data_IF_885802761629
#
_entry.id   IF_885802761629
#
_cell.length_a   1.000
_cell.length_b   1.000
_cell.length_c   1.000
_cell.angle_alpha   90.00
_cell.angle_beta   90.00
_cell.angle_gamma   90.00
#
_symmetry.space_group_name_H-M   'P 1'
#
loop_
_entity.id
_entity.type
_entity.pdbx_description
1 polymer ?
#
# COMPACT_ATOMS: atom_id res chain seq x y z
N UNK A 1 -33.28 -15.95 5.88
CA UNK A 1 -32.55 -15.04 6.66
C UNK A 1 -32.86 -13.80 6.20
N UNK A 2 -33.55 -12.64 6.57
CA UNK A 2 -33.96 -11.23 6.35
C UNK A 2 -31.92 -10.50 6.15
N UNK A 3 -31.89 -10.70 5.05
CA UNK A 3 -30.20 -9.76 5.27
C UNK A 3 -30.04 -8.92 3.80
N UNK A 4 -29.75 -8.12 4.09
CA UNK A 4 -29.12 -6.36 3.76
C UNK A 4 -28.07 -7.00 1.89
N UNK A 5 -28.12 -6.10 0.98
CA UNK A 5 -27.27 -6.20 -0.10
C UNK A 5 -26.49 -4.81 0.62
N UNK A 6 -24.64 -5.05 0.74
CA UNK A 6 -23.75 -4.08 0.68
C UNK A 6 -23.62 -4.13 -0.38
N UNK A 7 -23.07 -2.73 -0.95
CA UNK A 7 -22.07 -2.22 -2.54
C UNK A 7 -20.95 -1.78 -1.67
N UNK A 8 -19.39 -1.80 -1.43
CA UNK A 8 -18.71 -1.60 -0.93
C UNK A 8 -17.51 -1.30 -2.55
N UNK A 9 -17.25 0.39 -3.01
CA UNK A 9 -16.73 1.13 -3.99
C UNK A 9 -15.16 1.44 -3.15
N UNK A 10 -14.63 1.70 -4.08
CA UNK A 10 -12.54 2.49 -3.41
C UNK A 10 -11.68 1.66 -2.84
N UNK A 11 -12.57 -0.32 -3.16
CA UNK A 11 -11.52 -1.42 -2.60
C UNK A 11 -10.39 -1.37 -2.61
N UNK A 12 -9.57 -0.85 -3.62
CA UNK A 12 -8.09 -0.56 -3.62
C UNK A 12 -7.18 0.19 -3.04
N UNK A 13 -7.99 1.26 -2.67
CA UNK A 13 -7.59 2.53 -1.21
C UNK A 13 -7.57 2.32 0.41
N UNK A 14 -8.25 0.81 0.34
CA UNK A 14 -8.64 0.41 1.86
C UNK A 14 -6.96 0.86 2.33
N UNK A 15 -7.10 1.11 3.67
CA UNK A 15 -5.74 1.40 4.85
C UNK A 15 -5.78 0.16 5.91
N UNK A 16 -4.77 -0.40 6.21
CA UNK A 16 -4.89 -1.49 7.50
C UNK A 16 -3.82 -0.92 8.66
N UNK A 17 -4.02 -1.40 9.29
CA UNK A 17 -3.58 -1.00 10.49
C UNK A 17 -2.03 -1.02 10.70
N UNK A 18 -1.02 -0.13 11.36
CA UNK A 18 -0.09 -0.74 10.97
C UNK A 18 0.72 -1.50 9.59
N UNK A 19 1.54 -2.14 9.98
CA UNK A 19 2.38 -2.50 8.80
C UNK A 19 1.50 -4.23 8.89
N UNK A 20 0.33 -4.05 8.91
CA UNK A 20 -0.75 -5.47 8.59
C UNK A 20 -0.78 -5.80 7.56
N UNK A 21 -0.29 -4.89 6.16
CA UNK A 21 0.27 -5.42 4.61
C UNK A 21 1.67 -6.41 4.49
N UNK A 22 2.35 -6.05 5.50
CA UNK A 22 3.53 -7.01 5.58
C UNK A 22 3.45 -8.57 6.28
N UNK A 23 2.91 -7.79 7.76
CA UNK A 23 2.99 -8.83 8.74
C UNK A 23 1.69 -10.13 8.41
N UNK A 24 0.69 -9.75 8.16
CA UNK A 24 -0.81 -11.17 7.29
C UNK A 24 -0.36 -11.38 6.25
N UNK A 25 -0.85 -13.02 6.07
CA UNK A 25 -0.41 -13.84 4.68
C UNK A 25 -2.27 -14.20 4.87
N UNK A 26 -2.51 -14.38 3.32
CA UNK A 26 -3.28 -15.53 2.95
C UNK A 26 -2.63 -16.69 2.71
N UNK A 27 -3.28 -17.93 3.65
CA UNK A 27 -2.73 -19.00 4.13
C UNK A 27 -3.50 -20.22 3.22
N UNK A 28 -2.97 -20.75 2.09
CA UNK A 28 -3.63 -21.78 1.11
C UNK A 28 -2.82 -22.77 1.34
N UNK A 29 -3.64 -24.09 2.10
CA UNK A 29 -3.10 -25.72 2.26
C UNK A 29 -4.17 -26.07 1.06
N UNK A 30 -3.52 -26.53 0.19
CA UNK A 30 -3.92 -27.89 -0.79
C UNK A 30 -3.86 -29.47 -0.40
N UNK A 31 -4.80 -30.02 -0.81
CA UNK A 31 -4.81 -31.19 -0.48
C UNK A 31 -2.85 -32.47 -0.95
N UNK A 32 -2.43 -31.92 -1.48
CA UNK A 32 -1.33 -32.54 -1.78
C UNK A 32 -0.29 -31.98 -1.59
N UNK A 33 0.93 -33.07 -0.98
CA UNK A 33 2.13 -33.31 -0.58
C UNK A 33 3.05 -31.52 -1.02
N UNK A 34 3.43 -30.62 0.02
CA UNK A 34 4.15 -29.51 -0.47
C UNK A 34 3.42 -28.47 -1.53
N UNK A 35 2.12 -28.42 -0.88
CA UNK A 35 1.39 -27.28 -1.82
C UNK A 35 1.09 -26.49 -0.45
N UNK A 36 1.65 -25.68 0.05
CA UNK A 36 1.51 -24.60 0.96
C UNK A 36 1.99 -23.52 0.09
N UNK A 37 1.29 -22.41 0.50
CA UNK A 37 1.13 -21.21 -0.22
C UNK A 37 0.83 -19.87 0.53
N UNK A 38 2.12 -19.20 0.88
CA UNK A 38 1.75 -18.10 2.25
C UNK A 38 1.91 -16.78 1.12
N UNK A 39 0.72 -15.87 0.84
CA UNK A 39 0.45 -14.81 -0.15
C UNK A 39 0.40 -13.91 1.03
N UNK A 40 1.44 -13.04 1.19
CA UNK A 40 1.51 -12.03 2.10
C UNK A 40 0.15 -10.81 1.31
N UNK A 41 -0.45 -9.91 2.21
CA UNK A 41 -1.80 -9.55 2.12
C UNK A 41 -1.53 -8.48 0.82
N UNK A 42 -0.45 -7.64 1.10
CA UNK A 42 0.04 -6.64 -0.43
C UNK A 42 0.02 -7.08 -1.75
N UNK A 43 0.90 -8.09 -1.58
CA UNK A 43 0.56 -8.97 -2.78
C UNK A 43 -0.68 -9.70 -3.42
N UNK A 44 -1.61 -9.88 -2.47
CA UNK A 44 -3.08 -10.34 -2.98
C UNK A 44 -3.79 -9.35 -3.37
N UNK A 45 -3.66 -7.83 -2.42
CA UNK A 45 -4.48 -6.84 -2.93
C UNK A 45 -3.69 -6.05 -4.18
N UNK A 46 -2.84 -6.32 -4.88
CA UNK A 46 -1.91 -5.78 -6.20
C UNK A 46 -2.61 -7.35 -7.21
N UNK A 47 -2.78 -8.37 -6.75
CA UNK A 47 -3.79 -9.12 -7.86
C UNK A 47 -4.99 -8.80 -7.76
N UNK A 48 -5.47 -8.90 -6.95
CA UNK A 48 -7.26 -8.53 -6.56
C UNK A 48 -7.53 -7.85 -5.97
N UNK A 49 -7.77 -6.47 -5.91
CA UNK A 49 -7.48 -5.59 -4.98
C UNK A 49 -9.02 -5.22 -4.03
N UNK A 50 -10.05 -6.42 -4.68
CA UNK A 50 -11.44 -6.43 -3.87
C UNK A 50 -11.17 -7.82 -2.61
N UNK A 51 -10.33 -8.52 -2.56
CA UNK A 51 -10.18 -10.14 -1.81
C UNK A 51 -9.75 -9.77 -0.64
N UNK A 52 -8.61 -8.70 -0.11
CA UNK A 52 -8.80 -8.09 1.58
C UNK A 52 -9.95 -8.00 2.04
N UNK A 53 -10.91 -7.66 1.13
CA UNK A 53 -12.02 -6.92 2.10
C UNK A 53 -13.27 -8.46 1.71
N UNK A 54 -13.31 -8.99 0.83
CA UNK A 54 -13.85 -10.01 1.02
C UNK A 54 -13.94 -11.42 2.18
N UNK A 55 -12.46 -11.15 2.41
CA UNK A 55 -11.76 -11.93 2.99
C UNK A 55 -11.91 -11.58 4.60
N UNK A 56 -11.76 -10.52 4.43
CA UNK A 56 -12.30 -9.65 5.83
C UNK A 56 -13.86 -10.18 6.99
N UNK A 57 -14.47 -9.62 5.63
CA UNK A 57 -16.24 -9.76 6.02
C UNK A 57 -16.26 -11.67 6.24
N UNK A 58 -15.58 -12.17 5.31
CA UNK A 58 -15.90 -13.80 5.98
C UNK A 58 -15.64 -14.40 6.97
N UNK A 59 -14.63 -13.63 7.10
CA UNK A 59 -13.72 -14.27 8.85
C UNK A 59 -14.49 -13.33 10.15
N UNK A 60 -15.13 -12.46 10.12
CA UNK A 60 -15.83 -11.79 11.09
C UNK A 60 -17.46 -12.17 10.43
N UNK A 61 -17.86 -13.05 10.01
CA UNK A 61 -19.22 -13.55 9.70
C UNK A 61 -19.03 -15.07 10.45
N UNK A 62 -20.11 -15.25 11.24
CA UNK A 62 -20.44 -16.92 12.05
C UNK A 62 -20.56 -17.87 10.90
N UNK A 63 -19.38 -19.46 11.41
CA UNK A 63 -19.42 -20.47 10.77
C UNK A 63 -21.08 -21.08 10.25
N UNK A 64 -21.67 -20.54 9.37
CA UNK A 64 -23.11 -21.30 9.28
C UNK A 64 -22.94 -21.50 7.76
N UNK A 65 -23.88 -22.86 7.27
CA UNK A 65 -24.34 -22.91 5.67
C UNK A 65 -24.91 -21.47 5.31
N UNK A 66 -25.68 -20.73 5.67
CA UNK A 66 -25.89 -19.42 5.36
C UNK A 66 -25.03 -18.56 4.96
N UNK A 67 -23.57 -18.56 5.96
CA UNK A 67 -22.67 -17.52 5.48
C UNK A 67 -22.19 -17.48 3.47
N UNK A 68 -22.49 -18.06 2.90
CA UNK A 68 -22.03 -18.88 1.38
C UNK A 68 -23.28 -17.17 0.66
N UNK A 69 -24.57 -17.64 1.45
CA UNK A 69 -25.87 -16.77 0.75
C UNK A 69 -25.56 -15.40 1.33
N UNK A 70 -25.45 -15.46 2.26
CA UNK A 70 -25.24 -13.79 2.75
C UNK A 70 -23.63 -13.14 2.16
N UNK A 71 -22.96 -13.65 2.04
CA UNK A 71 -21.33 -13.64 1.28
C UNK A 71 -22.07 -12.84 -0.68
N UNK A 72 -22.81 -13.66 -1.04
CA UNK A 72 -23.21 -13.67 -1.72
C UNK A 72 -24.15 -12.20 -2.06
N UNK A 73 -24.64 -11.46 -1.55
CA UNK A 73 -25.25 -10.23 -1.04
C UNK A 73 -23.93 -8.82 -1.36
N UNK A 74 -22.60 -9.32 -1.14
CA UNK A 74 -21.57 -8.16 -0.76
C UNK A 74 -21.48 -8.14 -2.11
N UNK A 75 -21.07 -6.69 -2.50
CA UNK A 75 -20.70 -6.56 -3.96
C UNK A 75 -19.48 -5.65 -3.95
N UNK A 76 -18.65 -6.25 -4.11
CA UNK A 76 -16.84 -5.33 -4.06
C UNK A 76 -16.42 -4.69 -5.24
N UNK A 77 -16.39 -3.40 -5.17
CA UNK A 77 -15.79 -2.95 -6.52
C UNK A 77 -14.29 -2.02 -6.38
N UNK A 78 -13.21 -2.42 -7.35
CA UNK A 78 -12.11 -1.76 -7.08
C UNK A 78 -11.87 -0.01 -6.95
N UNK A 79 -12.89 -0.04 -7.70
CA UNK A 79 -12.74 1.72 -8.09
C UNK A 79 -14.35 2.34 -7.91
N UNK A 80 -14.36 3.19 -8.25
CA UNK A 80 -16.04 4.05 -8.47
C UNK A 80 -16.75 3.51 -9.54
N UNK A 81 -16.42 2.75 -10.32
CA UNK A 81 -17.05 2.47 -11.65
C UNK A 81 -18.19 1.45 -11.05
N UNK A 82 -19.57 1.54 -10.32
CA UNK A 82 -20.67 0.45 -9.98
C UNK A 82 -21.71 0.69 -11.36
N UNK A 83 -21.98 -0.65 -11.50
CA UNK A 83 -23.11 -0.66 -12.68
C UNK A 83 -24.39 0.02 -12.48
N UNK A 84 -25.25 0.64 -12.70
CA UNK A 84 -26.32 1.81 -12.97
C UNK A 84 -27.09 0.90 -12.43
N UNK A 85 -27.63 -0.34 -12.77
CA UNK A 85 -29.10 -1.04 -11.97
C UNK A 85 -28.83 -1.35 -10.59
N UNK A 86 -27.02 -1.40 -9.87
CA UNK A 86 -26.98 -1.78 -8.49
C UNK A 86 -27.57 -0.05 -8.12
N UNK A 87 -26.57 0.98 -8.40
CA UNK A 87 -27.23 2.28 -7.99
C UNK A 87 -28.30 2.53 -7.74
N UNK A 88 -28.96 2.44 -8.94
CA UNK A 88 -30.18 2.67 -8.71
C UNK A 88 -31.12 2.17 -7.41
N UNK A 89 -30.47 1.15 -6.94
CA UNK A 89 -31.17 -0.03 -5.97
C UNK A 89 -30.74 0.41 -4.26
N UNK A 90 -29.53 1.70 -4.63
CA UNK A 90 -29.02 2.22 -3.23
C UNK A 90 -30.26 2.63 -2.58
N UNK A 91 -30.55 2.28 -1.27
CA UNK A 91 -31.56 3.39 -0.40
C UNK A 91 -30.62 4.56 0.61
N UNK A 92 -29.38 4.12 1.51
CA UNK A 92 -28.71 4.60 1.70
C UNK A 92 -27.13 4.05 2.44
N UNK A 93 -26.22 5.23 2.71
CA UNK A 93 -24.89 5.38 2.18
C UNK A 93 -24.48 4.67 4.43
N UNK A 94 -23.72 4.02 4.19
CA UNK A 94 -23.24 3.89 5.70
C UNK A 94 -21.90 4.30 5.67
N UNK A 95 -21.79 5.91 6.87
CA UNK A 95 -20.86 6.20 6.94
C UNK A 95 -19.55 5.13 7.64
N UNK A 96 -18.45 5.93 6.98
CA UNK A 96 -17.21 5.53 7.29
C UNK A 96 -16.68 5.30 8.86
N UNK A 97 -16.02 4.18 9.47
CA UNK A 97 -16.10 3.84 10.52
C UNK A 97 -15.14 5.00 11.04
N UNK A 98 -13.86 5.67 10.36
CA UNK A 98 -13.08 6.49 10.82
C UNK A 98 -12.88 7.69 10.10
N UNK A 99 -12.62 8.80 10.16
CA UNK A 99 -12.71 9.92 9.89
C UNK A 99 -11.14 10.08 9.18
N UNK A 100 -10.85 10.06 7.92
CA UNK A 100 -9.44 10.55 7.11
C UNK A 100 -8.96 11.46 7.53
N UNK A 101 -7.95 11.27 8.21
CA UNK A 101 -6.68 12.89 8.95
C UNK A 101 -6.54 13.48 7.89
N UNK A 102 -6.39 14.56 7.64
CA UNK A 102 -6.22 15.41 7.21
C UNK A 102 -4.00 15.94 6.77
N UNK A 103 -3.88 15.49 5.82
CA UNK A 103 -2.47 15.91 5.22
C UNK A 103 -2.17 16.91 5.48
N UNK A 104 -0.71 17.35 5.93
CA UNK A 104 0.10 18.95 5.98
C UNK A 104 -0.48 20.01 5.04
N UNK A 105 0.09 19.46 3.76
CA UNK A 105 -0.71 19.76 2.54
C UNK A 105 -1.83 20.35 2.28
N UNK A 106 -2.91 19.16 2.66
CA UNK A 106 -4.40 19.74 2.45
C UNK A 106 -4.75 20.95 3.70
N UNK A 107 -3.85 21.60 4.83
CA UNK A 107 -4.12 22.71 5.55
C UNK A 107 -4.43 23.68 5.29
N UNK A 108 -5.42 24.70 5.52
CA UNK A 108 -5.36 26.38 4.95
C UNK A 108 -4.47 26.86 6.28
N UNK A 109 -3.37 27.93 5.60
CA UNK A 109 -2.58 28.73 5.91
C UNK A 109 -3.02 29.21 7.38
N UNK A 110 -4.37 29.57 7.20
CA UNK A 110 -5.40 30.34 8.30
C UNK A 110 -5.31 29.22 9.72
N UNK A 111 -5.29 27.81 9.21
CA UNK A 111 -5.75 26.83 10.85
C UNK A 111 -4.40 26.73 11.16
N UNK A 112 -2.98 26.82 9.91
CA UNK A 112 -1.69 26.45 10.34
C UNK A 112 -1.40 27.71 11.40
N UNK A 113 -1.24 29.11 10.94
CA UNK A 113 -1.48 30.11 12.15
C UNK A 113 -2.07 30.03 13.42
N UNK A 114 -3.39 29.59 13.58
CA UNK A 114 -4.10 29.50 14.53
C UNK A 114 -3.64 28.10 15.46
N UNK A 115 -2.39 27.19 14.81
CA UNK A 115 -1.74 26.95 15.82
C UNK A 115 -0.34 27.24 16.30
N UNK A 116 -0.77 27.26 18.02
CA UNK A 116 0.80 27.62 18.53
C UNK A 116 1.81 27.40 18.10
N UNK A 117 2.64 28.30 18.25
CA UNK A 117 4.34 27.42 18.41
C UNK A 117 4.78 27.23 19.57
N UNK A 118 4.88 25.75 19.34
CA UNK A 118 5.30 25.07 21.18
C UNK A 118 6.57 25.50 21.12
N UNK A 119 7.70 25.76 20.37
CA UNK A 119 9.35 26.11 20.61
C UNK A 119 9.67 26.89 19.97
N UNK A 120 10.65 27.80 20.41
CA UNK A 120 11.78 28.82 20.04
C UNK A 120 12.76 28.08 19.83
N UNK A 121 13.64 27.68 18.25
CA UNK A 121 14.54 26.71 18.59
C UNK A 121 15.88 27.95 18.37
N UNK A 122 17.03 27.46 19.41
CA UNK A 122 17.91 28.68 19.36
C UNK A 122 18.24 28.88 17.28
N UNK A 123 19.08 30.24 17.29
CA UNK A 123 19.40 30.27 15.81
C UNK A 123 20.71 29.64 15.26
N UNK A 124 21.77 28.79 16.10
CA UNK A 124 22.78 28.03 16.07
C UNK A 124 22.26 27.27 15.47
N UNK A 125 21.09 26.17 15.64
CA UNK A 125 20.59 24.83 15.59
C UNK A 125 19.60 25.36 13.94
N UNK A 126 18.88 26.24 13.43
CA UNK A 126 18.20 26.51 12.71
C UNK A 126 19.06 26.26 11.34
N UNK A 127 19.36 24.75 10.97
CA UNK A 127 19.62 24.84 9.27
C UNK A 127 18.88 25.18 8.53
N UNK A 128 19.40 26.42 7.62
CA UNK A 128 18.82 26.62 6.32
C UNK A 128 18.59 25.81 5.18
N UNK A 129 18.22 24.62 5.79
CA UNK A 129 18.24 23.02 5.07
C UNK A 129 17.25 23.04 3.28
N UNK A 130 16.33 24.46 3.11
CA UNK A 130 15.88 25.11 2.38
C UNK A 130 16.92 24.94 0.86
N UNK A 131 18.04 25.21 1.22
CA UNK A 131 19.09 25.23 0.13
C UNK A 131 18.77 23.55 -0.50
N UNK A 132 17.60 23.37 -1.06
CA UNK A 132 17.26 21.75 -1.52
C UNK A 132 18.47 21.41 -2.40
N UNK A 133 19.21 22.62 -3.23
CA UNK A 133 20.51 22.86 -4.39
C UNK A 133 21.25 22.48 -3.58
N UNK A 134 21.96 22.49 -2.88
CA UNK A 134 23.34 22.11 -1.89
C UNK A 134 23.64 20.91 -1.78
N UNK A 135 22.37 20.07 -1.11
CA UNK A 135 22.85 18.51 -0.83
C UNK A 135 23.01 17.46 -2.09
N UNK A 136 22.46 17.84 -3.30
CA UNK A 136 22.61 16.91 -4.32
C UNK A 136 24.26 17.27 -5.11
N UNK A 137 25.11 17.10 -4.73
CA UNK A 137 26.26 17.20 -5.13
C UNK A 137 26.08 15.74 -6.35
N UNK A 138 25.79 15.79 -7.47
CA UNK A 138 26.01 14.62 -8.38
C UNK A 138 27.49 14.58 -8.86
N UNK A 139 27.96 13.58 -8.05
CA UNK A 139 29.31 13.23 -8.13
C UNK A 139 29.09 12.49 -10.01
N UNK A 140 30.25 13.28 -10.70
CA UNK A 140 30.42 12.41 -12.14
C UNK A 140 30.93 10.69 -11.67
N UNK A 141 30.33 10.28 -13.13
CA UNK A 141 30.53 8.69 -12.53
C UNK A 141 31.55 8.48 -12.19
N UNK A 142 33.06 9.04 -12.26
CA UNK A 142 34.37 8.78 -11.80
C UNK A 142 34.43 8.79 -10.54
N UNK A 143 33.46 9.05 -9.64
CA UNK A 143 33.46 9.82 -8.10
C UNK A 143 32.71 8.67 -7.34
N UNK A 144 32.16 8.01 -8.09
CA UNK A 144 31.29 6.90 -7.67
C UNK A 144 32.28 6.18 -7.27
N UNK A 145 31.96 5.20 -5.46
CA UNK A 145 32.56 4.39 -5.09
C UNK A 145 32.00 2.87 -6.29
N UNK A 146 33.74 2.55 -6.66
CA UNK A 146 33.29 1.14 -7.79
C UNK A 146 33.06 0.21 -6.65
N UNK A 147 31.76 -0.24 -6.02
CA UNK A 147 31.52 -1.64 -5.19
C UNK A 147 31.97 -2.80 -5.95
N UNK A 148 32.70 -3.78 -5.78
CA UNK A 148 32.82 -4.79 -6.17
C UNK A 148 31.50 -6.07 -5.52
N UNK A 149 30.85 -6.18 -6.32
CA UNK A 149 30.01 -6.99 -6.15
C UNK A 149 30.07 -8.64 -5.95
N UNK A 150 31.03 -9.08 -5.61
CA UNK A 150 31.03 -11.05 -5.88
C UNK A 150 29.62 -11.41 -5.54
N UNK A 151 29.50 -12.15 -6.92
CA UNK A 151 27.71 -12.99 -6.68
C UNK A 151 28.14 -14.26 -6.69
N UNK A 152 28.05 -14.87 -5.64
CA UNK A 152 28.27 -16.47 -5.55
C UNK A 152 29.36 -17.14 -6.08
N UNK A 153 29.92 -17.99 -5.51
CA UNK A 153 30.92 -19.11 -5.64
C UNK A 153 29.31 -20.15 -6.16
N UNK A 154 29.73 -20.82 -7.11
CA UNK A 154 29.31 -21.90 -7.69
C UNK A 154 30.30 -22.47 -8.31
N UNK A 155 30.31 -23.94 -7.57
CA UNK A 155 32.10 -24.72 -8.44
C UNK A 155 31.84 -24.89 -9.92
N UNK A 156 33.12 -24.16 -10.28
CA UNK A 156 33.41 -24.92 -11.74
C UNK A 156 34.13 -23.88 -12.84
N UNK A 157 33.49 -22.73 -12.80
CA UNK A 157 33.57 -22.25 -13.85
C UNK A 157 33.90 -20.28 -13.85
N UNK A 158 34.68 -19.56 -14.30
CA UNK A 158 35.48 -18.85 -14.27
C UNK A 158 34.92 -17.62 -13.39
N UNK A 159 35.41 -16.58 -12.48
CA UNK A 159 35.12 -15.33 -12.35
C UNK A 159 34.65 -14.66 -13.68
N UNK A 160 34.04 -14.27 -13.38
CA UNK A 160 33.44 -12.57 -14.31
C UNK A 160 33.42 -11.50 -13.22
N UNK A 161 33.88 -10.45 -13.07
CA UNK A 161 33.91 -9.28 -12.85
C UNK A 161 33.39 -8.59 -13.63
N UNK A 162 32.24 -8.27 -13.05
CA UNK A 162 31.05 -6.97 -13.88
C UNK A 162 31.20 -5.62 -13.20
N UNK A 163 31.47 -4.23 -14.04
CA UNK A 163 31.20 -3.26 -12.84
C UNK A 163 29.71 -2.71 -13.52
N UNK A 164 29.09 -2.59 -12.66
CA UNK A 164 27.29 -1.95 -12.28
C UNK A 164 27.55 -1.39 -11.68
N UNK A 165 27.33 0.31 -12.55
CA UNK A 165 27.57 1.47 -12.04
C UNK A 165 25.75 1.50 -11.16
N UNK A 166 25.92 2.01 -10.16
CA UNK A 166 24.65 2.32 -9.19
C UNK A 166 24.19 3.76 -9.58
N UNK A 167 23.21 3.35 -9.88
CA UNK A 167 22.04 4.22 -10.42
C UNK A 167 21.16 3.97 -10.24
N UNK A 168 20.07 4.38 -9.19
CA UNK A 168 18.91 4.00 -8.54
C UNK A 168 18.45 5.46 -8.37
N UNK A 169 18.00 6.29 -9.96
CA UNK A 169 16.61 6.74 -10.07
C UNK A 169 16.58 6.97 -11.13
N UNK A 170 15.65 5.72 -11.75
CA UNK A 170 15.20 5.99 -13.33
C UNK A 170 13.24 6.80 -12.89
N UNK A 171 13.39 8.43 -12.85
CA UNK A 171 12.38 9.18 -13.11
C UNK A 171 12.50 9.30 -14.93
N UNK A 172 11.55 7.37 -15.12
CA UNK A 172 11.21 8.25 -16.45
C UNK A 172 10.01 8.98 -16.95
N UNK A 173 10.61 9.97 -17.43
CA UNK A 173 9.63 11.08 -18.00
C UNK A 173 9.36 10.48 -19.46
N UNK A 174 7.98 10.23 -19.76
CA UNK A 174 7.42 10.20 -21.00
C UNK A 174 7.07 11.27 -22.02
N UNK A 175 7.65 11.28 -23.01
CA UNK A 175 6.74 12.77 -24.11
C UNK A 175 6.18 11.36 -24.77
#
# INVERSE_FOLDING_TARGET
>A
STGDCVVAINTRHIALRNDAWRAEALHIRREYAKTRYDIPLFKLHELDPTKVLHLCTLNCMPRDSGRRYDLARLYTFPDDAVPSHLIRNVSDQIRGSRTTPQRLDDLTPDDIEKFPQMFKWPKELVVDDLDRDKFVRVLSPEELPKRHVMLGQRAGRQNYWFHVPTTRHEEVKIN
#
